data_IF_690434242001
#
_entry.id   IF_690434242001
#
_cell.length_a   1.000
_cell.length_b   1.000
_cell.length_c   1.000
_cell.angle_alpha   90.00
_cell.angle_beta   90.00
_cell.angle_gamma   90.00
#
_symmetry.space_group_name_H-M   'P 1'
#
loop_
_entity.id
_entity.type
_entity.pdbx_description
1 polymer ?
#
# COMPACT_ATOMS: atom_id res chain seq x y z
N UNK A 1 14.86 4.47 -4.28
CA UNK A 1 14.54 3.09 -4.09
C UNK A 1 13.59 2.80 -2.62
N UNK A 2 12.55 1.90 -2.74
CA UNK A 2 11.54 1.53 -1.10
C UNK A 2 11.74 0.68 -0.75
N UNK A 3 12.09 0.58 0.74
CA UNK A 3 12.68 -0.28 1.59
C UNK A 3 10.91 -0.54 2.46
N UNK A 4 10.81 -1.45 3.12
CA UNK A 4 10.08 -2.02 4.08
C UNK A 4 10.20 -1.81 5.85
N UNK A 5 9.84 -0.43 6.44
CA UNK A 5 9.93 0.09 7.78
C UNK A 5 9.53 -1.53 9.14
N UNK A 6 10.29 -2.33 9.26
CA UNK A 6 10.35 -2.98 10.50
C UNK A 6 9.62 -2.36 11.24
N UNK A 7 9.12 -1.23 12.05
CA UNK A 7 8.86 -0.87 13.59
C UNK A 7 7.15 -0.27 13.22
N UNK A 8 7.23 -0.64 11.62
CA UNK A 8 5.54 -0.11 11.05
C UNK A 8 4.57 -1.65 10.83
N UNK A 9 5.73 -2.99 10.87
CA UNK A 9 5.02 -3.94 10.35
C UNK A 9 4.20 -4.64 10.91
N UNK A 10 2.74 -4.93 10.75
CA UNK A 10 2.06 -5.73 11.82
C UNK A 10 2.64 -7.21 11.84
N UNK A 11 2.18 -7.65 13.03
CA UNK A 11 3.35 -8.98 13.69
C UNK A 11 2.95 -10.25 12.99
N UNK A 12 1.48 -10.12 12.07
CA UNK A 12 1.48 -11.31 11.29
C UNK A 12 2.22 -11.34 9.78
N UNK A 13 2.96 -10.15 9.26
CA UNK A 13 4.11 -9.72 8.30
C UNK A 13 5.63 -10.86 8.47
N UNK A 14 5.93 -11.00 8.03
CA UNK A 14 7.37 -11.83 7.75
C UNK A 14 8.37 -10.46 6.67
N UNK A 15 8.83 -9.85 7.09
CA UNK A 15 9.88 -8.95 6.33
C UNK A 15 11.52 -9.80 5.63
N UNK A 16 12.01 -9.62 4.64
CA UNK A 16 13.54 -10.26 4.37
C UNK A 16 14.20 -9.08 4.62
N UNK A 17 15.50 -9.94 4.23
CA UNK A 17 16.44 -9.65 5.13
C UNK A 17 16.76 -8.06 4.59
N UNK A 18 16.26 -8.07 3.35
CA UNK A 18 17.06 -6.76 2.22
C UNK A 18 15.56 -5.56 2.46
N UNK A 19 14.72 -6.13 3.14
CA UNK A 19 13.64 -5.27 3.49
C UNK A 19 12.68 -4.86 1.96
N UNK A 20 13.12 -5.81 0.88
CA UNK A 20 12.07 -5.68 -0.11
C UNK A 20 11.09 -6.35 0.08
N UNK A 21 10.90 -7.42 0.51
CA UNK A 21 9.86 -8.55 0.71
C UNK A 21 9.26 -8.67 1.27
N UNK A 22 7.73 -8.90 1.65
CA UNK A 22 7.29 -8.86 2.56
C UNK A 22 6.52 -9.89 2.27
N UNK A 23 5.81 -11.29 3.19
CA UNK A 23 5.13 -12.08 3.10
C UNK A 23 4.33 -12.10 4.79
N UNK A 24 2.95 -12.84 4.46
CA UNK A 24 2.43 -13.17 5.76
C UNK A 24 3.30 -14.87 6.54
N UNK A 25 3.85 -14.11 7.55
CA UNK A 25 4.30 -15.07 8.73
C UNK A 25 3.25 -15.70 9.27
N UNK A 26 3.87 -17.27 9.21
CA UNK A 26 3.01 -17.75 10.62
C UNK A 26 3.36 -18.43 12.25
N UNK A 27 4.08 -17.41 12.61
CA UNK A 27 4.90 -17.03 13.80
C UNK A 27 4.55 -15.40 14.04
N UNK A 28 3.88 -15.90 15.38
CA UNK A 28 3.46 -14.58 16.16
C UNK A 28 5.05 -14.23 16.42
N UNK A 29 5.27 -13.07 16.47
CA UNK A 29 6.54 -12.39 16.82
C UNK A 29 6.46 -12.15 18.47
N UNK A 30 7.55 -12.29 19.01
CA UNK A 30 7.38 -11.99 20.84
C UNK A 30 7.37 -10.59 20.39
N UNK A 31 7.27 -9.87 19.17
CA UNK A 31 7.18 -8.57 18.79
C UNK A 31 5.65 -7.76 19.12
N UNK A 32 4.48 -8.82 19.77
CA UNK A 32 3.16 -8.94 19.63
C UNK A 32 3.40 -8.51 21.15
N UNK A 33 4.72 -8.67 22.30
CA UNK A 33 4.36 -8.01 23.90
C UNK A 33 4.10 -7.08 23.75
N UNK A 34 5.10 -6.08 22.90
CA UNK A 34 5.22 -4.34 23.16
C UNK A 34 4.30 -3.76 21.85
N UNK A 35 3.32 -3.11 22.88
CA UNK A 35 2.71 -1.89 21.87
C UNK A 35 3.23 -1.36 21.26
N UNK A 36 3.61 -1.37 20.09
CA UNK A 36 4.60 0.26 19.51
C UNK A 36 3.41 0.83 18.80
N UNK A 37 2.88 2.54 18.77
CA UNK A 37 1.94 2.95 18.23
C UNK A 37 2.00 3.70 16.91
N UNK A 38 3.29 2.66 16.39
CA UNK A 38 3.84 3.17 14.64
C UNK A 38 2.86 1.79 14.02
N UNK A 39 2.66 0.84 15.17
CA UNK A 39 2.17 -0.16 13.90
C UNK A 39 0.54 -0.87 13.61
N UNK A 40 0.06 -1.23 12.24
CA UNK A 40 -0.90 -1.15 12.22
C UNK A 40 -1.47 -2.36 13.55
N UNK A 41 -2.88 -1.77 14.42
CA UNK A 41 -3.25 -2.89 15.14
C UNK A 41 -4.21 -4.09 14.71
N UNK A 42 -4.65 -4.03 13.21
CA UNK A 42 -5.83 -4.85 13.10
C UNK A 42 -5.65 -5.49 11.91
N UNK A 43 -5.07 -4.59 10.93
CA UNK A 43 -4.85 -4.74 9.47
C UNK A 43 -3.32 -5.19 9.52
N UNK A 44 -2.77 -6.00 8.70
CA UNK A 44 -1.61 -6.90 7.81
C UNK A 44 -1.01 -5.61 6.99
N UNK A 45 -0.71 -5.10 7.36
CA UNK A 45 0.26 -3.86 6.77
C UNK A 45 1.18 -3.46 7.28
N UNK A 46 2.11 -3.04 6.20
CA UNK A 46 3.84 -2.59 6.99
C UNK A 46 3.83 -0.91 6.06
N UNK A 47 4.39 -0.26 6.22
CA UNK A 47 4.62 1.17 5.24
C UNK A 47 5.86 1.00 4.69
N UNK A 48 6.05 1.54 3.78
CA UNK A 48 7.63 1.63 3.45
C UNK A 48 8.47 2.90 4.37
N UNK A 49 9.57 3.04 4.22
CA UNK A 49 10.33 3.98 5.47
C UNK A 49 10.85 4.84 4.80
N UNK A 50 10.68 5.06 3.12
CA UNK A 50 10.87 6.37 2.43
C UNK A 50 9.64 7.07 2.52
N UNK A 51 9.60 8.63 3.21
CA UNK A 51 8.38 9.93 3.42
C UNK A 51 8.66 10.61 2.00
N UNK A 52 7.27 10.93 1.65
CA UNK A 52 7.43 11.75 0.01
C UNK A 52 6.47 13.32 0.43
N UNK A 53 7.17 13.98 0.28
CA UNK A 53 6.63 15.31 0.76
C UNK A 53 6.63 16.44 -0.43
N UNK A 54 7.33 16.16 -1.57
CA UNK A 54 7.11 17.17 -2.95
C UNK A 54 7.96 15.88 -4.46
N UNK A 55 7.14 16.80 -5.26
CA UNK A 55 8.10 15.73 -6.28
C UNK A 55 7.60 14.69 -7.01
N UNK A 56 7.89 13.67 -8.15
CA UNK A 56 7.52 12.90 -8.71
C UNK A 56 8.84 11.18 -8.35
N UNK A 57 7.69 10.85 -7.97
CA UNK A 57 8.27 9.48 -7.38
C UNK A 57 7.66 8.07 -8.05
N UNK A 58 8.62 7.15 -8.51
CA UNK A 58 8.14 6.00 -9.06
C UNK A 58 8.65 4.41 -8.39
N UNK A 59 7.86 3.35 -8.41
CA UNK A 59 8.39 2.15 -7.86
C UNK A 59 7.51 1.34 -8.49
N UNK A 60 8.20 0.16 -8.88
CA UNK A 60 7.47 -1.34 -8.74
C UNK A 60 7.32 -2.39 -7.92
N UNK A 61 5.87 -2.80 -7.72
CA UNK A 61 5.63 -3.82 -6.88
C UNK A 61 5.36 -5.54 -7.26
N UNK A 62 5.99 -6.39 -7.39
CA UNK A 62 6.18 -7.87 -7.70
C UNK A 62 5.02 -8.42 -6.94
N UNK A 63 4.09 -8.14 -7.55
CA UNK A 63 2.39 -9.00 -6.91
C UNK A 63 2.43 -10.79 -7.59
N UNK A 64 3.15 -10.89 -8.14
CA UNK A 64 3.26 -12.50 -9.03
C UNK A 64 1.64 -12.80 -9.16
N UNK A 65 1.73 -14.14 -8.43
CA UNK A 65 0.31 -15.01 -8.66
C UNK A 65 -0.49 -14.72 -7.23
N UNK A 66 -0.24 -13.65 -6.41
CA UNK A 66 -0.73 -13.94 -5.10
C UNK A 66 -2.22 -13.69 -5.25
N UNK A 67 -3.54 -14.15 -4.70
CA UNK A 67 -4.71 -14.09 -4.49
C UNK A 67 -5.01 -13.03 -3.95
N UNK A 68 -4.80 -11.99 -3.04
CA UNK A 68 -5.14 -10.92 -2.21
C UNK A 68 -3.71 -10.30 -2.15
N UNK A 69 -3.69 -8.68 -2.73
CA UNK A 69 -2.90 -7.83 -2.02
C UNK A 69 -3.54 -6.37 -2.20
N UNK A 70 -2.60 -5.85 -1.14
CA UNK A 70 -3.35 -4.08 -1.25
C UNK A 70 -2.05 -3.33 -1.42
N UNK A 71 -1.71 -1.84 -2.34
CA UNK A 71 -0.79 -1.58 -2.42
C UNK A 71 -1.25 -0.09 -2.45
N UNK A 72 -0.51 1.29 -1.81
CA UNK A 72 -0.65 2.46 -2.10
C UNK A 72 0.04 3.28 -1.32
N UNK A 73 -0.10 4.41 -1.21
CA UNK A 73 -0.04 5.64 -0.31
C UNK A 73 -0.50 5.77 1.46
N UNK A 74 -0.19 6.23 2.15
CA UNK A 74 -0.45 6.83 3.24
C UNK A 74 0.03 7.98 3.47
N UNK A 75 -1.31 8.95 4.20
CA UNK A 75 -0.52 10.54 5.10
C UNK A 75 0.13 9.29 6.23
N UNK A 76 0.97 10.19 6.51
CA UNK A 76 1.85 9.60 8.04
C UNK A 76 0.95 9.77 9.19
N UNK A 77 0.42 10.84 9.06
CA UNK A 77 -0.51 11.50 10.04
C UNK A 77 -1.95 10.06 10.42
N UNK A 78 -1.53 9.67 9.21
CA UNK A 78 -3.03 8.42 9.32
C UNK A 78 -3.30 7.74 10.74
N UNK A 79 -4.53 7.13 11.09
CA UNK A 79 -4.64 6.59 12.04
C UNK A 79 -4.32 5.00 11.69
N UNK A 80 -3.54 4.33 12.47
CA UNK A 80 -3.69 2.83 12.70
C UNK A 80 -3.58 2.32 13.18
N UNK A 81 -4.70 2.81 14.59
CA UNK A 81 -5.23 1.75 15.51
C UNK A 81 -6.16 1.67 15.65
N UNK A 82 -7.16 0.54 15.69
CA UNK A 82 -8.41 0.43 15.66
C UNK A 82 -9.43 -0.48 14.29
N UNK A 83 -10.27 0.05 14.21
CA UNK A 83 -10.54 -0.57 12.74
C UNK A 83 -10.24 0.55 11.35
N UNK A 84 -9.50 0.06 11.00
CA UNK A 84 -8.56 1.26 9.66
C UNK A 84 -9.46 1.70 8.75
N UNK A 85 -10.32 2.30 8.26
CA UNK A 85 -10.95 2.34 6.81
C UNK A 85 -10.13 2.43 6.24
N UNK A 86 -9.75 2.33 5.01
CA UNK A 86 -8.59 2.54 3.77
C UNK A 86 -9.28 3.77 3.35
N UNK A 87 -9.18 4.82 2.87
CA UNK A 87 -9.72 5.79 2.04
C UNK A 87 -9.39 6.81 1.70
N UNK A 88 -9.13 7.65 0.66
CA UNK A 88 -8.69 8.91 0.86
C UNK A 88 -8.78 10.11 1.61
N UNK A 89 -10.34 9.85 2.38
CA UNK A 89 -10.92 10.63 3.55
C UNK A 89 -10.20 10.52 4.47
N UNK A 90 -9.68 9.04 5.00
CA UNK A 90 -8.78 8.77 6.16
C UNK A 90 -7.58 8.67 5.77
N UNK A 91 -6.84 9.29 4.95
CA UNK A 91 -5.17 9.60 4.41
C UNK A 91 -4.65 8.08 3.92
N UNK A 92 -5.57 7.59 3.06
CA UNK A 92 -5.22 5.93 2.25
C UNK A 92 -5.93 6.29 0.92
N UNK A 93 -4.43 5.74 0.14
CA UNK A 93 -4.88 5.43 -1.33
C UNK A 93 -4.57 4.36 -2.13
N UNK A 94 -5.15 3.66 -2.02
CA UNK A 94 -4.84 2.04 -2.31
C UNK A 94 -5.74 1.38 -3.16
N UNK A 95 -4.80 0.63 -3.86
CA UNK A 95 -5.68 -0.35 -5.00
C UNK A 95 -4.98 -1.32 -4.40
N UNK A 96 -5.90 -2.37 -4.48
CA UNK A 96 -6.37 -4.01 -3.79
C UNK A 96 -6.82 -4.98 -5.08
N UNK A 97 -6.00 -6.26 -4.62
CA UNK A 97 -6.67 -7.53 -5.99
C UNK A 97 -7.58 -8.06 -4.00
N UNK A 98 -8.60 -8.16 -4.16
CA UNK A 98 -9.70 -9.24 -2.91
C UNK A 98 -9.33 -10.45 -3.35
N UNK A 99 -9.08 -11.52 -2.72
CA UNK A 99 -9.66 -12.80 -2.89
C UNK A 99 -10.71 -13.37 -3.21
N UNK A 100 -10.46 -13.91 -4.57
CA UNK A 100 -11.82 -14.18 -5.37
C UNK A 100 -11.82 -13.42 -6.67
N UNK A 101 -10.32 -12.72 -7.11
CA UNK A 101 -10.14 -12.11 -8.10
C UNK A 101 -10.96 -10.45 -8.85
N UNK A 102 -11.65 -9.99 -7.61
CA UNK A 102 -11.89 -8.44 -7.68
C UNK A 102 -11.13 -7.61 -7.73
N UNK A 103 -10.80 -6.70 -8.57
CA UNK A 103 -9.87 -5.44 -8.71
C UNK A 103 -10.48 -4.45 -7.73
N UNK A 104 -10.25 -3.44 -6.99
CA UNK A 104 -10.83 -2.54 -6.22
C UNK A 104 -9.87 -1.05 -5.97
N UNK A 105 -10.29 0.23 -6.11
CA UNK A 105 -9.94 1.04 -5.62
C UNK A 105 -10.57 1.56 -4.56
N UNK A 106 -9.70 1.63 -3.50
CA UNK A 106 -10.24 2.08 -2.57
C UNK A 106 -10.77 3.37 -2.00
N UNK A 107 -11.93 4.20 -2.91
CA UNK A 107 -12.37 5.54 -2.64
C UNK A 107 -13.95 5.13 -2.01
N UNK A 108 -14.22 6.22 -1.60
CA UNK A 108 -15.21 6.54 -1.32
C UNK A 108 -16.59 6.94 -1.39
N UNK A 109 -17.57 6.23 -2.02
CA UNK A 109 -17.54 4.74 -2.17
C UNK A 109 -17.08 3.90 -2.71
N UNK A 110 -16.41 2.65 -2.54
CA UNK A 110 -15.41 1.97 -3.23
C UNK A 110 -15.70 1.71 -4.60
N UNK A 111 -14.93 2.09 -5.65
CA UNK A 111 -14.39 1.57 -7.25
C UNK A 111 -13.79 0.66 -7.89
N UNK A 112 -15.01 -0.69 -8.55
CA UNK A 112 -14.51 -1.56 -8.73
C UNK A 112 -13.72 -1.38 -10.07
N UNK A 113 -12.87 -2.22 -10.29
CA UNK A 113 -12.10 -2.00 -11.28
C UNK A 113 -12.35 -3.53 -12.18
N UNK A 114 -12.19 -3.18 -13.69
CA UNK A 114 -11.95 -4.53 -14.82
C UNK A 114 -10.80 -4.49 -14.86
N UNK A 115 -10.17 -5.54 -15.03
CA UNK A 115 -8.83 -5.55 -15.73
C UNK A 115 -9.10 -6.86 -16.87
N UNK A 116 -8.16 -6.19 -17.75
CA UNK A 116 -7.96 -6.93 -19.13
C UNK A 116 -7.10 -8.26 -19.05
N UNK A 117 -6.05 -7.88 -18.48
CA UNK A 117 -4.84 -8.57 -18.11
C UNK A 117 -4.36 -8.48 -16.68
N UNK A 118 -4.48 -9.58 -16.06
CA UNK A 118 -3.69 -10.26 -14.53
C UNK A 118 -2.26 -9.30 -14.18
N UNK A 119 -2.50 -8.68 -13.76
CA UNK A 119 -1.04 -8.05 -13.31
C UNK A 119 -0.24 -8.55 -12.73
N UNK A 120 1.25 -8.88 -12.76
CA UNK A 120 2.14 -9.63 -12.22
C UNK A 120 2.88 -8.38 -11.67
N UNK A 121 3.07 -7.59 -11.89
CA UNK A 121 3.71 -6.35 -11.39
C UNK A 121 2.94 -5.19 -11.36
N UNK A 122 2.94 -4.32 -10.45
CA UNK A 122 2.02 -3.04 -10.32
C UNK A 122 3.47 -1.91 -10.42
N UNK A 123 2.95 -1.14 -11.45
CA UNK A 123 3.80 0.07 -11.08
C UNK A 123 2.84 1.67 -10.11
N UNK A 124 3.73 1.87 -9.33
CA UNK A 124 3.17 2.64 -8.69
C UNK A 124 4.03 4.41 -8.68
N UNK A 125 2.66 5.85 -9.28
CA UNK A 125 3.69 6.80 -9.62
C UNK A 125 3.21 7.82 -8.44
N UNK A 126 3.87 8.65 -7.99
CA UNK A 126 3.25 9.53 -7.31
C UNK A 126 3.37 11.31 -8.06
N UNK A 127 2.96 12.05 -8.21
CA UNK A 127 3.06 13.34 -8.71
C UNK A 127 2.17 14.31 -7.22
N UNK A 128 3.44 14.83 -6.63
CA UNK A 128 2.91 15.53 -5.36
C UNK A 128 2.14 17.11 -5.54
N UNK A 129 2.90 17.36 -6.19
CA UNK A 129 2.57 18.55 -6.45
C UNK A 129 1.08 18.61 -7.51
N UNK A 130 1.14 17.79 -8.15
CA UNK A 130 0.04 17.30 -9.27
C UNK A 130 -1.54 16.86 -8.53
N UNK A 131 -0.83 16.45 -7.18
CA UNK A 131 -1.93 15.76 -6.31
C UNK A 131 -2.42 14.09 -6.82
N UNK A 132 -1.68 13.66 -7.72
CA UNK A 132 -1.88 12.18 -8.31
C UNK A 132 -1.10 11.38 -7.52
N UNK A 133 -2.03 9.99 -7.85
CA UNK A 133 -1.34 9.04 -7.85
C UNK A 133 -1.78 7.59 -8.64
N UNK A 134 -1.07 7.08 -9.34
CA UNK A 134 -1.44 6.71 -10.61
C UNK A 134 -0.61 5.21 -10.41
N UNK A 135 -1.72 4.04 -11.05
CA UNK A 135 -1.20 2.90 -10.76
C UNK A 135 -1.25 2.05 -12.02
N UNK A 136 0.07 1.56 -12.65
CA UNK A 136 -0.14 0.46 -13.60
C UNK A 136 0.14 -0.59 -13.86
N UNK A 137 -0.20 -1.38 -14.65
CA UNK A 137 -0.24 -3.27 -15.34
C UNK A 137 1.26 -3.10 -15.55
N UNK A 138 2.42 -3.41 -15.21
CA UNK A 138 3.68 -3.61 -15.81
C UNK A 138 3.78 -4.67 -16.79
N UNK A 139 2.91 -5.07 -16.84
CA UNK A 139 2.68 -6.84 -17.71
C UNK A 139 2.52 -6.53 -18.56
N UNK A 140 1.79 -5.41 -18.73
CA UNK A 140 1.19 -4.90 -20.69
C UNK A 140 1.00 -3.63 -20.93
N UNK A 141 1.81 -2.67 -19.82
CA UNK A 141 2.28 -1.17 -20.20
C UNK A 141 0.47 -0.43 -19.57
N UNK A 142 -0.27 -0.88 -19.18
CA UNK A 142 -1.90 -0.31 -19.48
C UNK A 142 -2.40 0.51 -17.97
N UNK A 143 -2.97 1.47 -18.06
CA UNK A 143 -3.30 2.16 -16.86
C UNK A 143 -4.03 1.38 -15.87
N UNK A 144 -4.23 1.53 -14.31
CA UNK A 144 -5.17 0.43 -14.27
C UNK A 144 -5.76 1.90 -13.61
N UNK A 145 -5.52 3.08 -12.35
CA UNK A 145 -6.51 3.91 -11.73
C UNK A 145 -5.25 4.89 -11.31
N UNK A 146 -5.96 5.82 -11.17
CA UNK A 146 -5.59 7.39 -10.51
C UNK A 146 -6.16 7.84 -9.58
N UNK A 147 -5.85 8.38 -8.42
CA UNK A 147 -6.47 8.91 -7.45
C UNK A 147 -5.76 10.69 -7.76
N UNK A 148 -6.76 11.32 -7.40
CA UNK A 148 -6.86 12.68 -7.21
C UNK A 148 -7.23 13.43 -6.10
N UNK A 149 -6.40 14.13 -4.98
CA UNK A 149 -6.64 14.35 -3.92
C UNK A 149 -5.30 15.73 -3.84
N UNK A 150 -5.82 16.63 -3.29
CA UNK A 150 -4.63 17.80 -2.07
C UNK A 150 -4.32 16.85 -0.99
N UNK A 151 -2.63 16.61 -1.50
CA UNK A 151 -1.95 15.93 -0.66
C UNK A 151 -1.68 17.14 0.16
N UNK A 152 -1.52 16.74 1.57
CA UNK A 152 -1.02 17.57 2.71
C UNK A 152 -0.48 17.03 4.10
N UNK A 153 0.97 17.47 4.14
CA UNK A 153 2.27 16.66 4.50
C UNK A 153 2.54 15.49 3.89
N UNK A 154 3.13 14.60 5.00
CA UNK A 154 3.75 13.75 4.50
C UNK A 154 3.19 12.39 3.98
N UNK A 155 3.76 12.04 3.00
CA UNK A 155 2.90 10.69 2.46
C UNK A 155 4.49 9.34 2.57
N UNK A 156 3.80 7.87 2.92
CA UNK A 156 4.53 7.26 2.59
C UNK A 156 4.01 5.76 1.72
N UNK A 157 4.60 5.31 1.11
CA UNK A 157 4.38 3.57 0.73
C UNK A 157 3.59 2.49 1.94
#
# INVERSE_FOLDING_TARGET
>A
DVTLDPETAHPDLALSEDRKSVRRGSKKLLLSFFDNPKRFGTSPVVLGGQVFFSGRSYWEVQVGDKPEWGLGLCRESASRKGNVLFSPNNGYWVLRLQNGGNYEALTSPVSPLTLSVRPRRIGIFLDYEAGEISFYNVSDRSHIYTFTDKFSGNLRP
#
